data_IF_359823568311
#
_entry.id   IF_359823568311
#
_cell.length_a   1.000
_cell.length_b   1.000
_cell.length_c   1.000
_cell.angle_alpha   90.00
_cell.angle_beta   90.00
_cell.angle_gamma   90.00
#
_symmetry.space_group_name_H-M   'P 1'
#
loop_
_entity.id
_entity.type
_entity.pdbx_description
1 polymer ?
#
# COMPACT_ATOMS: atom_id res chain seq x y z
N UNK A 1 -34.53 -10.30 -42.17
CA UNK A 1 -33.59 -9.97 -41.52
C UNK A 1 -33.73 -9.13 -40.43
N UNK A 2 -32.40 -9.11 -39.30
CA UNK A 2 -32.39 -7.74 -38.56
C UNK A 2 -33.35 -6.58 -38.32
N UNK A 3 -34.01 -7.05 -37.31
CA UNK A 3 -34.22 -5.51 -36.76
C UNK A 3 -33.72 -4.72 -35.71
N UNK A 4 -33.06 -4.00 -35.43
CA UNK A 4 -31.81 -3.57 -34.53
C UNK A 4 -32.71 -2.84 -33.39
N UNK A 5 -32.49 -3.85 -31.76
CA UNK A 5 -32.91 -2.57 -30.78
C UNK A 5 -31.79 -1.83 -30.47
N UNK A 6 -32.16 -0.55 -30.48
CA UNK A 6 -31.36 0.85 -30.02
C UNK A 6 -31.97 1.07 -28.76
N UNK A 7 -30.60 0.63 -27.34
CA UNK A 7 -30.88 1.13 -25.99
C UNK A 7 -31.32 2.54 -25.76
N UNK A 8 -32.54 2.76 -24.96
CA UNK A 8 -32.43 4.20 -24.18
C UNK A 8 -32.20 4.62 -23.06
N UNK A 9 -31.50 4.85 -22.23
CA UNK A 9 -31.10 5.01 -21.02
C UNK A 9 -32.61 6.02 -20.36
N UNK A 10 -32.86 5.99 -18.98
CA UNK A 10 -33.37 6.95 -18.10
C UNK A 10 -34.82 6.49 -17.80
N UNK A 11 -35.35 6.09 -16.51
CA UNK A 11 -36.29 7.26 -15.81
C UNK A 11 -36.44 6.25 -14.30
N UNK A 12 -35.37 7.28 -13.57
CA UNK A 12 -35.56 7.94 -11.95
C UNK A 12 -36.88 6.75 -11.73
N UNK A 13 -36.55 6.51 -10.23
CA UNK A 13 -37.22 5.59 -8.69
C UNK A 13 -38.35 6.68 -8.62
N UNK A 14 -39.54 6.16 -8.83
CA UNK A 14 -40.73 7.18 -8.04
C UNK A 14 -40.59 6.90 -6.54
N UNK A 15 -40.72 7.61 -5.67
CA UNK A 15 -41.34 7.69 -4.43
C UNK A 15 -42.93 7.57 -4.00
N UNK A 16 -42.91 6.32 -3.27
CA UNK A 16 -44.35 6.26 -2.80
C UNK A 16 -45.63 5.99 -3.28
N UNK A 17 -46.62 4.58 -3.72
CA UNK A 17 -47.63 4.18 -3.87
C UNK A 17 -47.50 3.10 -2.65
N UNK A 18 -48.49 2.87 -1.68
CA UNK A 18 -48.66 2.22 -0.56
C UNK A 18 -49.17 0.39 -1.19
N UNK A 19 -47.74 -0.46 -0.70
CA UNK A 19 -48.34 -1.46 -1.19
C UNK A 19 -48.83 -2.30 0.04
N UNK A 20 -49.86 -2.76 0.37
CA UNK A 20 -50.86 -3.36 1.30
C UNK A 20 -50.16 -4.37 2.02
N UNK A 21 -49.52 -4.42 3.31
CA UNK A 21 -48.95 -5.34 3.98
C UNK A 21 -49.64 -6.96 4.56
N UNK A 22 -49.08 -7.60 3.30
CA UNK A 22 -49.54 -8.72 3.71
C UNK A 22 -48.08 -9.61 4.45
N UNK A 23 -48.71 -9.72 5.74
CA UNK A 23 -47.73 -10.39 6.79
C UNK A 23 -47.32 -11.08 7.01
N UNK A 24 -47.04 -12.41 5.90
CA UNK A 24 -47.89 -13.57 5.90
C UNK A 24 -47.04 -14.77 5.34
N UNK A 25 -45.78 -14.45 4.79
CA UNK A 25 -45.28 -15.22 3.89
C UNK A 25 -43.98 -14.92 3.90
N UNK A 26 -42.82 -14.39 4.74
CA UNK A 26 -41.57 -14.02 5.21
C UNK A 26 -40.86 -14.42 6.02
N UNK A 27 -41.82 -14.90 6.96
CA UNK A 27 -41.32 -15.24 8.14
C UNK A 27 -40.09 -16.62 8.56
N UNK A 28 -39.98 -17.34 6.78
CA UNK A 28 -39.28 -19.03 7.15
C UNK A 28 -38.28 -18.98 6.43
N UNK A 29 -37.58 -18.02 5.41
CA UNK A 29 -36.27 -18.36 4.76
C UNK A 29 -35.29 -17.33 5.01
N UNK A 30 -34.62 -16.89 6.36
CA UNK A 30 -33.59 -16.47 7.07
C UNK A 30 -33.20 -16.82 8.22
N UNK A 31 -34.02 -18.17 8.88
CA UNK A 31 -33.02 -19.01 10.29
C UNK A 31 -32.42 -19.56 9.67
N UNK A 32 -30.98 -19.58 9.37
CA UNK A 32 -30.35 -20.30 9.14
C UNK A 32 -29.60 -20.52 10.83
N UNK A 33 -29.90 -22.21 11.41
CA UNK A 33 -29.74 -22.22 12.66
C UNK A 33 -28.10 -22.33 12.71
N UNK A 34 -27.30 -21.31 13.50
CA UNK A 34 -26.08 -20.92 13.25
C UNK A 34 -25.55 -22.78 13.87
N UNK A 35 -24.57 -23.05 12.71
CA UNK A 35 -23.83 -23.94 12.71
C UNK A 35 -22.66 -23.90 13.63
N UNK A 36 -22.91 -25.44 14.74
CA UNK A 36 -22.27 -25.55 15.71
C UNK A 36 -20.83 -25.55 15.39
N UNK A 37 -20.38 -24.29 15.69
CA UNK A 37 -18.87 -24.80 15.41
C UNK A 37 -18.02 -22.82 15.04
N UNK A 38 -19.29 -21.94 15.26
CA UNK A 38 -18.73 -20.51 15.57
C UNK A 38 -18.23 -20.31 16.63
N UNK A 39 -16.59 -19.97 16.47
CA UNK A 39 -15.73 -19.66 17.35
C UNK A 39 -16.92 -17.72 17.76
N UNK A 40 -16.40 -17.67 19.46
CA UNK A 40 -17.61 -16.06 19.93
C UNK A 40 -16.07 -15.23 18.71
N UNK A 41 -16.40 -14.20 18.27
CA UNK A 41 -15.71 -13.02 17.66
C UNK A 41 -15.23 -12.32 18.81
N UNK A 42 -14.59 -12.47 19.81
CA UNK A 42 -14.54 -11.44 21.37
C UNK A 42 -13.32 -11.32 21.10
N UNK A 43 -12.23 -12.79 20.57
CA UNK A 43 -10.75 -13.03 20.65
C UNK A 43 -10.40 -12.30 19.25
N UNK A 44 -8.91 -11.90 18.88
CA UNK A 44 -8.26 -11.69 17.81
C UNK A 44 -7.84 -13.08 17.32
N UNK A 45 -8.40 -13.71 16.00
CA UNK A 45 -7.89 -14.55 14.98
C UNK A 45 -6.41 -14.57 14.82
N UNK A 46 -5.39 -15.59 15.46
CA UNK A 46 -4.06 -15.34 14.65
C UNK A 46 -3.80 -15.27 13.52
N UNK A 47 -2.67 -14.48 12.98
CA UNK A 47 -2.59 -14.30 11.84
C UNK A 47 -0.76 -14.10 11.21
N UNK A 48 -0.48 -14.93 9.92
CA UNK A 48 0.70 -14.57 9.69
C UNK A 48 0.77 -14.33 8.27
N UNK A 49 1.62 -12.77 7.95
CA UNK A 49 1.21 -12.64 6.14
C UNK A 49 2.81 -12.03 6.47
N UNK A 50 3.28 -11.89 4.87
CA UNK A 50 4.34 -11.49 4.60
C UNK A 50 4.26 -10.84 3.07
N UNK A 51 4.72 -10.05 2.68
CA UNK A 51 5.34 -9.72 1.18
C UNK A 51 6.75 -9.52 1.02
N UNK A 52 7.53 -9.19 -0.19
CA UNK A 52 8.41 -8.74 -0.88
C UNK A 52 8.31 -8.50 -2.04
N UNK A 53 8.41 -7.52 -2.31
CA UNK A 53 8.91 -6.26 -3.73
C UNK A 53 9.58 -5.71 -3.76
N UNK A 54 10.15 -6.23 -4.84
CA UNK A 54 11.33 -5.80 -5.93
C UNK A 54 10.86 -5.48 -7.48
N UNK A 55 11.42 -4.02 -7.45
CA UNK A 55 11.51 -3.23 -9.03
C UNK A 55 12.55 -3.34 -9.71
N UNK A 56 12.30 -3.38 -10.72
CA UNK A 56 13.34 -3.05 -12.00
C UNK A 56 14.39 -2.11 -11.64
N UNK A 57 14.18 -1.16 -10.67
CA UNK A 57 15.32 -0.29 -10.59
C UNK A 57 16.19 -0.21 -9.33
N UNK A 58 16.02 -1.73 -8.66
CA UNK A 58 16.73 -2.00 -7.57
C UNK A 58 15.81 -1.71 -6.17
N UNK A 59 14.84 -0.99 -6.31
CA UNK A 59 14.15 -0.85 -4.86
C UNK A 59 13.97 -2.25 -4.57
N UNK A 60 13.49 -2.23 -3.21
CA UNK A 60 13.19 -3.31 -2.38
C UNK A 60 11.90 -3.02 -1.33
N UNK A 61 11.30 -3.70 -1.19
CA UNK A 61 10.22 -3.33 0.25
C UNK A 61 9.62 -4.77 0.79
N UNK A 62 10.00 -4.61 1.84
CA UNK A 62 9.21 -5.87 2.83
C UNK A 62 8.12 -5.68 4.12
N UNK A 63 7.39 -6.71 4.63
CA UNK A 63 6.78 -7.02 5.56
C UNK A 63 6.53 -8.19 6.22
N UNK A 64 7.15 -8.53 7.20
CA UNK A 64 6.49 -10.08 7.64
C UNK A 64 6.26 -9.51 9.57
N UNK A 65 4.33 -10.07 9.68
CA UNK A 65 4.02 -9.63 10.82
C UNK A 65 3.18 -10.96 10.79
N UNK A 66 3.26 -11.57 12.41
CA UNK A 66 2.24 -12.21 13.24
C UNK A 66 1.31 -11.62 14.04
N UNK A 67 0.25 -12.11 14.00
CA UNK A 67 -0.57 -11.58 15.10
C UNK A 67 -1.13 -12.97 16.27
N UNK A 68 -1.30 -12.72 17.44
CA UNK A 68 -1.58 -13.95 18.35
C UNK A 68 -3.09 -13.78 18.89
N UNK A 69 -3.42 -15.05 19.21
CA UNK A 69 -4.82 -15.00 19.95
C UNK A 69 -5.17 -14.44 21.16
N UNK A 70 -4.08 -13.56 21.54
CA UNK A 70 -4.44 -12.88 22.70
C UNK A 70 -3.98 -10.95 22.30
N UNK A 71 -4.11 -10.93 20.70
CA UNK A 71 -3.96 -9.54 20.40
C UNK A 71 -2.67 -8.85 20.25
N UNK A 72 -1.10 -9.56 20.59
CA UNK A 72 -0.01 -9.31 20.20
C UNK A 72 0.05 -9.51 18.97
N UNK A 73 1.14 -8.34 18.71
CA UNK A 73 1.35 -8.40 17.17
C UNK A 73 2.23 -8.47 17.16
N UNK A 74 4.06 -9.01 16.34
CA UNK A 74 5.14 -9.08 16.45
C UNK A 74 5.18 -8.79 14.68
N UNK A 75 6.35 -7.75 14.73
CA UNK A 75 6.93 -7.98 12.94
C UNK A 75 8.05 -7.48 12.97
N UNK A 76 8.39 -7.26 11.32
CA UNK A 76 9.48 -6.59 10.33
C UNK A 76 8.83 -5.81 9.39
N UNK A 77 9.75 -4.76 9.29
CA UNK A 77 8.89 -4.09 7.41
C UNK A 77 10.06 -3.16 7.50
N UNK A 78 10.24 -2.98 6.07
CA UNK A 78 11.60 -2.48 5.46
C UNK A 78 11.32 -1.85 4.07
N UNK A 79 12.86 -1.47 3.53
CA UNK A 79 13.17 -1.18 2.40
C UNK A 79 14.37 -0.61 2.19
N UNK A 80 14.71 -1.07 0.84
CA UNK A 80 16.00 -0.55 0.35
C UNK A 80 16.08 -0.10 -0.82
N UNK A 81 16.52 1.60 -1.39
CA UNK A 81 16.32 2.12 -2.46
C UNK A 81 17.63 1.31 -3.39
N UNK A 82 17.89 2.09 -4.96
CA UNK A 82 18.57 1.81 -5.70
C UNK A 82 19.79 2.23 -4.86
N UNK A 83 19.97 2.99 -4.49
CA UNK A 83 21.47 3.52 -4.12
C UNK A 83 21.75 3.39 -2.61
N UNK A 84 21.41 2.30 -1.99
CA UNK A 84 21.85 1.80 -0.71
C UNK A 84 21.00 2.27 0.83
N UNK A 85 20.05 3.27 0.41
CA UNK A 85 19.36 3.72 1.71
C UNK A 85 18.62 2.89 1.99
N UNK A 86 18.30 2.80 3.42
CA UNK A 86 17.32 1.96 3.81
C UNK A 86 16.97 2.29 5.16
N UNK A 87 15.59 1.57 5.49
CA UNK A 87 14.77 1.68 6.95
C UNK A 87 14.67 -0.03 6.79
N UNK A 88 14.90 -0.25 8.40
CA UNK A 88 14.30 -1.49 8.60
C UNK A 88 13.76 -1.88 10.21
N UNK A 89 12.77 -1.88 10.44
CA UNK A 89 11.97 -1.47 11.42
C UNK A 89 11.35 -2.95 11.86
N UNK A 90 11.57 -3.66 13.35
CA UNK A 90 11.22 -5.05 13.74
C UNK A 90 10.70 -4.02 15.20
N UNK A 91 9.68 -4.73 15.25
CA UNK A 91 8.38 -4.00 16.16
C UNK A 91 7.42 -5.09 17.01
N UNK A 92 7.11 -4.89 18.39
CA UNK A 92 6.26 -4.95 18.54
C UNK A 92 5.12 -4.36 19.57
N UNK A 93 3.89 -4.95 19.17
CA UNK A 93 3.06 -4.44 19.92
C UNK A 93 1.73 -5.15 20.94
N UNK A 94 2.07 -4.88 22.04
CA UNK A 94 1.39 -5.98 23.35
C UNK A 94 0.77 -5.39 24.53
N UNK A 95 0.31 -5.66 25.43
CA UNK A 95 0.10 -5.32 26.80
C UNK A 95 1.06 -3.73 26.97
N UNK A 96 2.53 -4.28 26.69
CA UNK A 96 3.30 -2.65 27.23
C UNK A 96 3.66 -1.69 26.32
N UNK A 97 2.52 -1.60 25.31
CA UNK A 97 2.43 -0.92 24.39
C UNK A 97 3.25 -1.14 23.22
N UNK A 98 3.02 -0.17 22.10
CA UNK A 98 4.02 -0.60 20.89
C UNK A 98 5.51 0.10 20.96
N UNK A 99 6.50 -1.10 20.66
CA UNK A 99 7.85 -0.63 20.39
C UNK A 99 8.25 -0.55 19.57
N UNK A 100 9.63 -0.42 19.13
CA UNK A 100 10.27 -0.68 18.21
C UNK A 100 12.18 -0.56 17.69
N UNK A 101 12.54 -1.40 17.35
CA UNK A 101 14.04 -1.21 17.28
C UNK A 101 14.20 -0.79 15.03
N UNK A 102 14.46 0.28 14.97
CA UNK A 102 15.16 0.98 13.92
C UNK A 102 16.14 0.93 13.05
N UNK A 103 16.80 0.51 12.36
CA UNK A 103 18.04 0.44 11.59
C UNK A 103 17.83 1.11 10.49
N UNK A 104 18.60 2.06 10.36
CA UNK A 104 18.45 2.83 8.94
C UNK A 104 20.12 3.79 8.76
N UNK A 105 20.32 3.97 7.99
CA UNK A 105 21.52 4.76 7.08
C UNK A 105 20.64 6.29 6.74
N UNK A 106 19.45 6.50 6.27
CA UNK A 106 18.66 7.98 5.84
C UNK A 106 19.50 8.92 6.34
N UNK A 107 19.82 9.86 5.38
CA UNK A 107 20.30 11.64 5.78
C UNK A 107 19.69 11.88 6.45
N UNK A 108 20.50 12.72 7.85
CA UNK A 108 19.80 13.80 8.46
C UNK A 108 18.72 12.66 9.63
N UNK A 109 18.83 12.06 9.93
CA UNK A 109 18.29 11.01 11.28
C UNK A 109 19.35 11.18 12.17
N UNK A 110 18.94 11.68 13.17
CA UNK A 110 19.76 11.47 14.48
C UNK A 110 19.70 10.23 15.46
N UNK A 111 20.47 10.14 16.27
CA UNK A 111 20.76 8.88 17.31
C UNK A 111 20.30 8.87 18.22
N UNK A 112 19.04 9.20 18.39
CA UNK A 112 18.22 9.09 19.08
C UNK A 112 17.27 8.19 19.50
N UNK A 113 16.24 8.33 21.06
CA UNK A 113 15.39 6.80 21.50
C UNK A 113 14.31 7.56 21.52
N UNK A 114 13.34 8.59 20.92
CA UNK A 114 11.84 8.74 21.57
C UNK A 114 11.10 7.81 21.39
N UNK A 115 10.01 7.80 22.61
CA UNK A 115 8.48 7.25 22.60
C UNK A 115 8.94 5.56 22.67
N UNK A 116 9.74 4.87 23.33
CA UNK A 116 9.52 3.60 23.13
C UNK A 116 10.86 2.87 21.89
N UNK A 117 10.97 3.50 21.05
CA UNK A 117 11.70 3.20 19.95
C UNK A 117 12.72 3.51 20.07
N UNK A 118 14.08 2.22 19.67
CA UNK A 118 15.24 2.89 19.63
C UNK A 118 16.04 2.76 17.89
N UNK A 119 16.42 3.69 17.74
CA UNK A 119 17.41 4.05 16.58
C UNK A 119 18.86 3.21 16.66
N UNK A 120 19.24 3.02 15.29
CA UNK A 120 20.62 3.08 15.16
C UNK A 120 20.71 3.14 14.07
N UNK A 121 21.61 3.84 13.43
CA UNK A 121 22.21 4.78 12.44
C UNK A 121 23.29 4.50 12.46
N UNK A 122 23.29 3.89 10.68
CA UNK A 122 24.58 3.47 10.15
C UNK A 122 24.80 4.54 8.96
N UNK A 123 26.04 4.75 9.14
CA UNK A 123 26.51 5.57 7.68
C UNK A 123 25.85 5.82 6.25
N UNK A 124 25.21 6.67 6.04
CA UNK A 124 24.81 6.83 4.44
C UNK A 124 25.70 6.73 3.35
N UNK A 125 25.49 6.03 2.44
CA UNK A 125 26.28 5.68 1.36
C UNK A 125 26.81 7.43 0.89
N UNK A 126 28.00 7.31 0.60
CA UNK A 126 28.37 8.54 -0.47
C UNK A 126 27.92 8.91 -1.35
N UNK A 127 27.53 10.20 -1.68
CA UNK A 127 26.06 10.64 -2.45
C UNK A 127 24.94 10.25 -2.16
N UNK A 128 24.23 10.00 -0.74
CA UNK A 128 23.06 9.88 -0.60
C UNK A 128 22.64 11.57 -0.42
N UNK A 129 23.64 12.22 0.41
CA UNK A 129 22.63 13.94 0.49
C UNK A 129 22.11 14.11 -0.63
N UNK A 130 21.08 14.57 -0.66
CA UNK A 130 20.53 15.77 -1.46
C UNK A 130 21.42 17.15 -0.89
N UNK A 131 21.58 17.97 -1.33
CA UNK A 131 21.79 19.52 -0.60
C UNK A 131 20.19 19.96 -0.62
N UNK A 132 19.21 19.65 0.32
CA UNK A 132 18.49 21.20 0.48
C UNK A 132 19.12 22.46 0.81
N UNK A 133 19.12 22.88 -0.10
CA UNK A 133 19.54 24.30 0.02
C UNK A 133 18.03 24.94 0.63
N UNK A 134 18.03 25.87 1.71
CA UNK A 134 16.98 26.15 2.31
C UNK A 134 15.98 25.67 2.78
N UNK A 135 16.10 25.11 3.96
CA UNK A 135 15.46 25.22 5.28
C UNK A 135 13.93 24.35 4.98
N UNK A 136 13.27 23.90 4.17
CA UNK A 136 11.98 23.36 3.35
C UNK A 136 12.74 21.46 3.54
N UNK A 137 11.91 20.56 4.20
CA UNK A 137 12.02 19.00 3.31
C UNK A 137 10.71 18.63 2.85
N UNK A 138 11.32 19.08 1.64
CA UNK A 138 9.28 18.16 0.49
C UNK A 138 10.54 17.27 -0.32
N UNK A 139 10.21 15.95 -0.07
CA UNK A 139 10.57 15.12 -0.69
C UNK A 139 9.81 15.12 -2.43
N UNK A 140 10.61 15.73 -2.83
CA UNK A 140 9.59 15.36 -4.74
C UNK A 140 11.42 14.70 -5.67
N UNK A 141 10.31 13.36 -6.35
CA UNK A 141 11.23 13.14 -7.10
C UNK A 141 11.07 14.03 -8.31
N UNK A 142 12.28 14.29 -8.55
CA UNK A 142 12.92 14.83 -9.58
C UNK A 142 12.38 13.92 -10.94
N UNK A 143 11.64 13.72 -11.41
CA UNK A 143 11.41 13.47 -12.91
C UNK A 143 11.82 14.23 -13.84
N UNK A 144 12.95 14.44 -14.49
CA UNK A 144 13.89 14.67 -15.14
C UNK A 144 14.76 14.15 -16.18
N UNK A 145 14.25 13.01 -17.02
CA UNK A 145 14.42 12.40 -18.12
C UNK A 145 13.94 13.56 -19.21
N UNK A 146 15.02 13.90 -19.75
CA UNK A 146 15.18 14.80 -20.92
C UNK A 146 15.23 13.37 -21.65
N UNK A 147 14.04 12.88 -22.46
CA UNK A 147 14.09 12.15 -23.68
C UNK A 147 15.05 12.73 -24.90
N UNK A 148 16.47 12.15 -24.91
CA UNK A 148 16.92 13.06 -26.26
C UNK A 148 16.21 12.67 -27.70
N UNK A 149 15.89 13.92 -28.14
CA UNK A 149 15.32 14.06 -29.22
C UNK A 149 15.86 13.03 -30.53
N UNK A 150 14.80 11.87 -30.74
CA UNK A 150 15.57 11.38 -32.20
C UNK A 150 15.41 12.38 -33.24
N UNK A 151 16.54 12.64 -33.77
CA UNK A 151 16.98 13.43 -35.07
C UNK A 151 16.59 11.96 -36.09
N UNK A 152 15.79 12.12 -36.82
CA UNK A 152 15.40 11.32 -38.69
C UNK A 152 16.19 11.73 -38.76
N UNK A 153 16.91 10.72 -40.07
CA UNK A 153 17.57 11.29 -41.22
C UNK A 153 17.17 11.70 -42.05
N UNK A 154 17.04 12.94 -42.58
CA UNK A 154 16.61 13.43 -44.10
C UNK A 154 16.80 12.48 -45.31
N UNK A 155 15.41 11.83 -45.80
CA UNK A 155 15.26 11.10 -46.96
C UNK A 155 15.92 12.26 -48.16
N UNK A 156 17.36 11.42 -48.71
CA UNK A 156 18.04 12.00 -49.92
C UNK A 156 17.17 11.22 -50.93
N UNK A 157 16.01 12.16 -51.77
CA UNK A 157 15.68 11.39 -52.93
C UNK A 157 16.32 12.03 -53.84
N UNK A 158 16.75 10.82 -54.59
CA UNK A 158 17.94 10.98 -56.18
C UNK A 158 17.09 11.12 -56.95
N UNK A 159 17.14 12.20 -57.61
CA UNK A 159 16.80 12.62 -59.09
C UNK A 159 17.78 11.96 -60.06
N UNK A 160 17.17 11.09 -60.66
CA UNK A 160 17.80 10.57 -62.02
C UNK A 160 17.78 11.29 -63.29
N UNK A 161 18.72 11.04 -64.28
CA UNK A 161 17.98 11.88 -65.50
C UNK A 161 17.39 10.98 -66.44
#
# INVERSE_FOLDING_TARGET
MAQQETSSVEDVYPIGAGFERSEEKLGQQFYNPRAPGAVPKDRPQPYDFGFNIQDEYGNNQFRQETGDANGAVSGTYGYTDAFGIFRRVKYVADAAGYRAEVKSNEPGLKQESPASAVFQIDEPPQGAYVQVANGHSTSLVQTDRRVPARRFPAATSAARA
#
